data_IF_241830426433
#
_entry.id   IF_241830426433
#
_cell.length_a   1.000
_cell.length_b   1.000
_cell.length_c   1.000
_cell.angle_alpha   90.00
_cell.angle_beta   90.00
_cell.angle_gamma   90.00
#
_symmetry.space_group_name_H-M   'P 1'
#
loop_
_entity.id
_entity.type
_entity.pdbx_description
1 polymer ?
#
# COMPACT_ATOMS: atom_id res chain seq x y z
N UNK A 1 -24.07 -3.87 -3.22
CA UNK A 1 -22.50 -3.60 -2.96
C UNK A 1 -21.55 -3.11 -4.18
N UNK A 2 -20.77 -2.60 -3.60
CA UNK A 2 -19.74 -1.64 -4.30
C UNK A 2 -18.08 -2.01 -4.25
N UNK A 3 -17.27 -2.01 -5.38
CA UNK A 3 -16.21 -1.95 -5.26
C UNK A 3 -15.02 -1.36 -5.98
N UNK A 4 -14.45 -0.96 -4.94
CA UNK A 4 -13.46 0.27 -5.21
C UNK A 4 -11.74 -0.27 -5.21
N UNK A 5 -11.38 0.02 -6.40
CA UNK A 5 -10.11 -0.51 -6.27
C UNK A 5 -9.21 1.04 -6.28
N UNK A 6 -7.94 1.25 -5.33
CA UNK A 6 -7.18 2.49 -5.52
C UNK A 6 -5.78 1.91 -5.99
N UNK A 7 -5.27 2.45 -7.16
CA UNK A 7 -3.96 2.44 -7.48
C UNK A 7 -2.93 3.66 -6.74
N UNK A 8 -1.87 3.11 -5.71
CA UNK A 8 -0.87 4.09 -5.26
C UNK A 8 -0.45 5.19 -5.88
N UNK A 9 0.21 6.09 -6.42
CA UNK A 9 1.00 7.01 -6.48
C UNK A 9 1.66 8.26 -5.97
N UNK A 10 2.79 9.07 -5.76
CA UNK A 10 3.51 9.52 -4.95
C UNK A 10 2.35 10.68 -4.46
N UNK A 11 2.11 11.24 -6.04
CA UNK A 11 1.37 12.52 -6.40
C UNK A 11 0.10 12.60 -6.76
N UNK A 12 -0.23 11.15 -7.17
CA UNK A 12 -1.85 11.16 -7.24
C UNK A 12 -2.44 9.30 -7.33
N UNK A 13 -3.46 9.11 -7.09
CA UNK A 13 -4.19 7.93 -7.13
C UNK A 13 -5.17 7.58 -8.43
N UNK A 14 -4.84 6.93 -8.94
CA UNK A 14 -6.12 6.03 -9.76
C UNK A 14 -7.02 5.06 -9.21
N UNK A 15 -8.24 5.69 -9.50
CA UNK A 15 -9.64 4.78 -8.62
C UNK A 15 -10.50 4.56 -9.83
N UNK A 16 -10.96 3.13 -9.37
CA UNK A 16 -12.12 3.04 -10.33
C UNK A 16 -13.18 1.62 -9.15
N UNK A 17 -14.63 2.19 -9.17
CA UNK A 17 -15.26 1.94 -8.52
C UNK A 17 -15.87 0.69 -9.29
N UNK A 18 -16.71 -0.13 -9.31
CA UNK A 18 -17.62 -1.60 -10.04
C UNK A 18 -18.47 -1.63 -8.97
N UNK A 19 -19.23 -1.94 -10.13
CA UNK A 19 -20.74 -2.88 -9.33
C UNK A 19 -20.23 -4.33 -8.88
N UNK A 20 -21.60 -4.70 -8.97
CA UNK A 20 -20.91 -6.84 -8.45
C UNK A 20 -20.95 -7.20 -10.10
N UNK A 21 -21.67 -6.76 -10.82
CA UNK A 21 -20.95 -7.18 -12.48
C UNK A 21 -19.80 -7.43 -12.60
N UNK A 22 -19.04 -6.22 -12.11
CA UNK A 22 -17.80 -5.79 -12.72
C UNK A 22 -17.49 -5.09 -13.64
N UNK A 23 -18.74 -3.94 -14.14
CA UNK A 23 -19.18 -3.11 -15.06
C UNK A 23 -18.64 -1.61 -14.37
N UNK A 24 -17.94 -0.76 -14.62
CA UNK A 24 -17.17 0.17 -14.10
C UNK A 24 -18.31 1.23 -14.03
N UNK A 25 -18.59 1.95 -12.80
CA UNK A 25 -19.86 2.71 -12.20
C UNK A 25 -19.10 4.09 -12.51
N UNK A 26 -17.24 4.39 -12.36
CA UNK A 26 -16.86 5.46 -12.38
C UNK A 26 -15.30 5.19 -11.68
N UNK A 27 -14.40 6.40 -12.74
CA UNK A 27 -13.27 6.24 -12.77
C UNK A 27 -12.86 7.71 -12.27
N UNK A 28 -12.08 7.89 -11.47
CA UNK A 28 -11.37 9.22 -11.62
C UNK A 28 -9.72 8.72 -11.21
N UNK A 29 -8.75 10.24 -11.23
CA UNK A 29 -7.42 10.76 -10.96
C UNK A 29 -7.31 11.14 -9.57
N UNK A 30 -7.43 11.38 -8.31
CA UNK A 30 -6.97 11.95 -6.82
C UNK A 30 -5.84 12.21 -7.02
N UNK A 31 -5.60 13.24 -6.29
CA UNK A 31 -4.51 14.17 -5.93
C UNK A 31 -4.14 13.42 -4.31
N UNK A 32 -2.88 13.37 -4.05
CA UNK A 32 -2.69 12.70 -2.49
C UNK A 32 -3.07 13.36 -1.69
N UNK A 33 -4.11 13.14 -0.45
CA UNK A 33 -3.70 13.66 0.62
C UNK A 33 -5.66 14.21 1.00
N UNK A 34 -5.84 15.14 1.49
CA UNK A 34 -7.33 14.79 1.92
C UNK A 34 -8.43 15.41 0.81
N UNK A 35 -8.14 16.68 0.01
CA UNK A 35 -8.68 16.66 -1.49
C UNK A 35 -8.97 15.61 -2.16
N UNK A 36 -8.37 14.34 -2.11
CA UNK A 36 -7.95 13.27 -2.98
C UNK A 36 -9.15 12.12 -2.28
N UNK A 37 -9.14 11.78 -0.73
CA UNK A 37 -10.16 11.07 -0.04
C UNK A 37 -11.49 11.88 -0.13
N UNK A 38 -11.83 13.31 -0.09
CA UNK A 38 -13.25 14.18 -0.61
C UNK A 38 -13.67 13.42 -1.56
N UNK A 39 -12.94 13.38 -2.55
CA UNK A 39 -13.32 13.22 -3.80
C UNK A 39 -13.48 11.74 -4.03
N UNK A 40 -12.87 10.63 -3.47
CA UNK A 40 -13.31 8.94 -2.94
C UNK A 40 -14.42 9.36 -2.51
N UNK A 41 -14.62 10.08 -1.37
CA UNK A 41 -15.77 10.12 -1.06
C UNK A 41 -17.27 10.68 -1.71
N UNK A 42 -16.79 11.67 -2.58
CA UNK A 42 -17.96 12.10 -4.01
C UNK A 42 -18.41 11.26 -5.06
N UNK A 43 -17.32 10.52 -5.48
CA UNK A 43 -17.63 9.09 -6.00
C UNK A 43 -18.58 7.99 -5.43
N UNK A 44 -17.95 7.60 -4.47
CA UNK A 44 -18.72 6.59 -3.79
C UNK A 44 -20.40 6.71 -3.48
N UNK A 45 -20.41 8.28 -2.88
CA UNK A 45 -21.94 8.69 -2.41
C UNK A 45 -23.23 8.78 -4.09
N UNK A 46 -22.28 9.13 -5.22
CA UNK A 46 -23.20 8.70 -6.37
C UNK A 46 -24.23 7.65 -6.24
N UNK A 47 -23.23 6.57 -5.77
CA UNK A 47 -24.26 5.56 -6.13
C UNK A 47 -24.04 4.55 -4.66
N UNK A 48 -23.99 4.98 -3.58
CA UNK A 48 -24.36 4.49 -2.23
C UNK A 48 -24.57 5.54 -0.87
N UNK A 49 -25.39 5.59 0.39
CA UNK A 49 -25.19 6.36 1.44
C UNK A 49 -24.23 5.08 2.44
N UNK A 50 -24.59 4.53 2.43
CA UNK A 50 -24.30 3.30 3.12
C UNK A 50 -22.70 2.67 2.69
N UNK A 51 -21.73 3.49 4.00
CA UNK A 51 -20.58 2.56 3.82
C UNK A 51 -19.95 1.07 4.05
N UNK A 52 -20.97 0.42 4.66
CA UNK A 52 -20.67 -1.23 4.69
C UNK A 52 -20.81 -1.64 3.68
N UNK A 53 -21.53 -1.19 2.59
CA UNK A 53 -21.42 -1.79 1.44
C UNK A 53 -20.26 -1.44 0.35
N UNK A 54 -19.28 -0.83 0.94
CA UNK A 54 -18.07 -0.35 0.06
C UNK A 54 -17.20 -1.44 0.25
N UNK A 55 -16.28 -1.72 -0.35
CA UNK A 55 -15.45 -2.57 -0.48
C UNK A 55 -13.89 -2.11 -1.39
N UNK A 56 -13.23 -1.97 -0.21
CA UNK A 56 -11.80 -0.73 -0.90
C UNK A 56 -10.75 -2.21 -1.12
N UNK A 57 -10.12 -2.61 -2.47
CA UNK A 57 -8.75 -2.69 -2.55
C UNK A 57 -7.34 -2.01 -2.92
N UNK A 58 -6.67 -2.29 -2.03
CA UNK A 58 -5.27 -1.14 -2.17
C UNK A 58 -4.15 -2.11 -2.11
N UNK A 59 -3.07 -1.49 -2.44
CA UNK A 59 -1.80 -2.02 -2.25
C UNK A 59 -1.01 -1.68 -0.78
N UNK A 60 -1.43 -0.90 -0.51
CA UNK A 60 -0.64 -0.42 0.97
C UNK A 60 -1.87 -0.80 2.40
N UNK A 61 -1.27 -0.88 3.34
CA UNK A 61 -2.33 -0.95 4.46
C UNK A 61 -1.77 -0.05 4.91
N UNK A 62 -1.38 1.29 5.01
CA UNK A 62 -0.66 2.75 5.53
C UNK A 62 -0.86 3.75 4.89
N UNK A 63 -0.97 4.83 5.40
CA UNK A 63 -1.15 5.74 5.32
C UNK A 63 -2.60 6.72 5.63
N UNK A 64 -2.08 7.90 5.43
CA UNK A 64 -3.96 8.73 5.30
C UNK A 64 -5.28 8.59 4.63
N UNK A 65 -4.40 8.15 4.25
CA UNK A 65 -5.83 7.53 2.92
C UNK A 65 -7.02 6.16 3.02
N UNK A 66 -5.36 5.16 3.75
CA UNK A 66 -6.16 4.25 4.17
C UNK A 66 -6.94 4.70 5.43
N UNK A 67 -6.50 5.15 6.21
CA UNK A 67 -6.82 5.39 7.77
C UNK A 67 -8.33 6.17 7.50
N UNK A 68 -7.91 7.08 6.88
CA UNK A 68 -9.27 8.15 6.07
C UNK A 68 -10.64 7.20 5.34
N UNK A 69 -10.16 5.94 4.84
CA UNK A 69 -10.97 4.84 4.50
C UNK A 69 -11.79 4.04 5.51
N UNK A 70 -10.81 3.36 6.07
CA UNK A 70 -11.54 2.91 7.61
C UNK A 70 -12.46 4.15 8.41
N UNK A 71 -11.99 5.26 8.56
CA UNK A 71 -12.52 6.25 9.75
C UNK A 71 -14.21 6.14 9.14
N UNK A 72 -14.41 6.38 7.75
CA UNK A 72 -15.21 6.77 6.79
C UNK A 72 -16.24 5.16 7.09
N UNK A 73 -15.98 3.98 7.75
CA UNK A 73 -16.41 2.76 7.71
C UNK A 73 -16.57 1.92 6.09
N UNK A 74 -15.75 2.06 5.30
CA UNK A 74 -15.26 1.11 3.87
C UNK A 74 -14.69 0.01 4.97
N UNK A 75 -14.59 -1.37 4.02
CA UNK A 75 -13.92 -2.45 4.32
C UNK A 75 -13.23 -2.47 2.99
N UNK A 76 -12.02 -2.01 4.00
CA UNK A 76 -10.56 -2.19 3.11
C UNK A 76 -9.68 -3.29 3.40
N UNK A 77 -9.31 -3.98 2.01
CA UNK A 77 -8.03 -4.62 1.91
C UNK A 77 -6.84 -4.48 1.59
N UNK A 78 -5.59 -5.07 2.00
CA UNK A 78 -4.42 -4.71 1.42
C UNK A 78 -3.94 -6.22 0.78
N UNK A 79 -3.88 -5.68 -0.72
CA UNK A 79 -3.82 -6.59 -1.81
C UNK A 79 -1.75 -6.64 -1.40
N UNK A 80 -1.32 -8.19 -1.26
CA UNK A 80 0.21 -7.90 -1.92
C UNK A 80 0.31 -7.65 -3.13
N UNK A 81 1.34 -6.31 -3.39
CA UNK A 81 1.80 -6.48 -4.73
C UNK A 81 2.19 -7.42 -5.65
N UNK A 82 2.83 -8.36 -5.16
CA UNK A 82 3.12 -10.29 -5.81
C UNK A 82 1.77 -10.43 -6.23
N UNK A 83 0.82 -10.79 -5.46
CA UNK A 83 -0.09 -11.09 -5.70
C UNK A 83 -1.41 -10.05 -6.98
N UNK A 84 -1.27 -8.79 -6.75
CA UNK A 84 -1.46 -7.72 -7.92
C UNK A 84 -0.98 -8.04 -9.24
N UNK A 85 0.43 -8.19 -9.36
CA UNK A 85 0.90 -8.94 -10.33
C UNK A 85 0.70 -10.31 -10.93
N UNK A 86 0.40 -11.21 -10.14
CA UNK A 86 0.26 -12.92 -10.59
C UNK A 86 -1.58 -12.44 -10.61
N UNK A 87 -2.23 -12.02 -10.19
CA UNK A 87 -3.66 -11.74 -11.28
C UNK A 87 -4.05 -11.08 -12.36
N UNK A 88 -2.77 -9.96 -12.63
CA UNK A 88 -2.39 -9.33 -14.31
C UNK A 88 -2.52 -10.13 -15.10
N UNK A 89 -1.09 -10.98 -14.92
CA UNK A 89 -0.91 -12.44 -15.50
C UNK A 89 -2.32 -13.07 -15.71
N UNK A 90 -2.93 -13.36 -15.06
CA UNK A 90 -4.31 -14.02 -15.46
C UNK A 90 -5.16 -13.46 -16.56
N UNK A 91 -5.14 -12.15 -16.56
CA UNK A 91 -6.02 -11.76 -17.31
C UNK A 91 -5.22 -10.72 -18.50
N UNK A 92 -3.85 -10.80 -18.81
CA UNK A 92 -3.46 -10.58 -19.95
C UNK A 92 -2.26 -11.45 -19.66
N UNK A 93 -2.25 -12.16 -21.11
CA UNK A 93 -1.06 -12.99 -21.21
C UNK A 93 0.19 -12.39 -22.24
N UNK A 94 0.31 -11.33 -22.73
CA UNK A 94 0.93 -10.70 -23.66
C UNK A 94 2.42 -10.58 -22.79
N UNK A 95 2.12 -10.19 -21.76
CA UNK A 95 3.29 -9.38 -20.98
C UNK A 95 3.65 -8.05 -20.97
N UNK A 96 2.91 -7.48 -21.66
CA UNK A 96 3.06 -5.80 -22.07
C UNK A 96 2.35 -5.12 -21.34
N UNK A 97 3.15 -4.36 -20.41
CA UNK A 97 2.52 -3.64 -19.65
C UNK A 97 1.61 -2.29 -20.27
N UNK A 98 0.24 -2.76 -20.96
CA UNK A 98 -0.17 -1.57 -21.34
C UNK A 98 -1.41 -1.38 -20.16
N UNK A 99 -1.18 -0.25 -19.49
CA UNK A 99 -1.34 0.69 -18.63
C UNK A 99 -3.46 0.70 -17.98
N UNK A 100 -4.16 -0.06 -18.73
CA UNK A 100 -5.48 -0.12 -17.83
C UNK A 100 -5.46 -0.57 -17.08
N UNK A 101 -5.38 0.00 -16.17
CA UNK A 101 -5.74 0.42 -14.47
C UNK A 101 -5.70 -0.29 -13.58
N UNK A 102 -4.44 -0.50 -12.92
CA UNK A 102 -4.46 -1.60 -11.83
C UNK A 102 -5.48 -0.98 -10.61
N UNK A 103 -6.04 0.33 -10.73
CA UNK A 103 -7.24 0.39 -10.19
C UNK A 103 -8.51 -0.32 -10.26
N UNK A 104 -8.79 -0.74 -11.53
CA UNK A 104 -9.47 -1.51 -12.08
C UNK A 104 -9.58 -3.02 -11.68
N UNK A 105 -8.20 -2.93 -11.52
CA UNK A 105 -7.70 -4.89 -10.94
C UNK A 105 -8.25 -5.20 -9.67
N UNK A 106 -7.76 -4.34 -8.78
CA UNK A 106 -7.93 -4.03 -7.13
C UNK A 106 -9.03 -4.03 -6.81
N UNK A 107 -10.23 -3.35 -7.94
CA UNK A 107 -11.81 -3.40 -7.76
C UNK A 107 -12.23 -5.14 -8.04
N UNK A 108 -11.65 -5.52 -9.38
CA UNK A 108 -12.32 -6.50 -9.46
C UNK A 108 -11.75 -8.07 -8.43
N UNK A 109 -10.34 -7.71 -7.60
CA UNK A 109 -10.07 -8.59 -6.97
C UNK A 109 -10.66 -9.00 -6.07
N UNK A 110 -11.00 -7.72 -5.21
CA UNK A 110 -11.50 -7.45 -3.92
C UNK A 110 -13.11 -7.84 -4.54
N UNK A 111 -13.91 -7.56 -5.38
CA UNK A 111 -15.01 -8.06 -5.50
C UNK A 111 -15.39 -9.58 -5.77
N UNK A 112 -13.74 -9.99 -6.31
CA UNK A 112 -14.19 -11.61 -6.92
C UNK A 112 -13.38 -12.46 -5.19
N UNK A 113 -12.36 -12.20 -4.30
CA UNK A 113 -11.40 -13.01 -3.66
C UNK A 113 -11.37 -12.24 -2.77
N UNK A 114 -11.76 -11.02 -2.18
CA UNK A 114 -12.00 -10.73 -0.68
C UNK A 114 -11.45 -11.60 0.36
N UNK A 115 -12.23 -12.77 -0.10
CA UNK A 115 -12.26 -13.95 1.11
C UNK A 115 -10.80 -14.62 1.21
N UNK A 116 -9.98 -14.16 0.05
CA UNK A 116 -8.78 -15.21 0.52
C UNK A 116 -7.34 -13.48 1.00
N UNK A 117 -8.13 -12.88 0.95
CA UNK A 117 -7.53 -11.87 1.48
C UNK A 117 -8.01 -10.82 2.59
N UNK A 118 -6.60 -10.66 3.40
CA UNK A 118 -6.63 -9.48 4.90
C UNK A 118 -7.59 -8.52 5.27
N UNK A 119 -8.44 -8.42 5.56
CA UNK A 119 -8.96 -7.00 5.50
C UNK A 119 -7.81 -6.17 6.74
N UNK A 120 -7.92 -4.76 6.48
CA UNK A 120 -6.87 -3.79 6.95
C UNK A 120 -7.71 -3.58 8.64
N UNK A 121 -8.01 -4.28 9.52
CA UNK A 121 -8.43 -3.98 10.85
C UNK A 121 -8.34 -2.69 11.16
N UNK A 122 -9.03 -1.79 11.52
CA UNK A 122 -8.70 -0.33 11.99
C UNK A 122 -8.19 -1.15 13.70
N UNK A 123 -6.69 -1.00 13.33
CA UNK A 123 -5.94 -1.58 14.66
C UNK A 123 -6.02 -0.68 15.75
N UNK A 124 -6.27 -1.52 17.58
CA UNK A 124 -5.89 -0.34 17.75
C UNK A 124 -5.03 0.91 18.43
N UNK A 125 -5.16 1.86 18.89
CA UNK A 125 -3.95 3.08 19.07
C UNK A 125 -2.99 2.26 19.46
N UNK A 126 -2.49 1.06 20.58
CA UNK A 126 -1.51 0.70 20.61
C UNK A 126 -0.75 -0.34 19.80
N UNK A 127 -1.75 -1.02 19.13
CA UNK A 127 -1.10 -1.53 17.91
C UNK A 127 -0.25 -0.94 17.03
N UNK A 128 -0.90 -0.05 16.50
CA UNK A 128 -0.41 1.52 15.59
C UNK A 128 1.08 2.22 16.28
N UNK A 129 0.84 2.31 17.44
CA UNK A 129 1.82 2.37 18.54
C UNK A 129 2.92 1.62 17.79
N UNK A 130 2.76 0.20 18.19
CA UNK A 130 3.85 -0.52 18.61
C UNK A 130 4.72 -1.01 16.67
N UNK A 131 3.36 -0.93 15.66
CA UNK A 131 3.99 -1.27 14.36
C UNK A 131 4.98 0.44 14.20
N UNK A 132 4.39 1.47 14.68
CA UNK A 132 5.30 2.78 14.52
C UNK A 132 6.35 2.57 14.79
N UNK A 133 6.94 1.96 16.13
CA UNK A 133 8.14 1.80 17.14
C UNK A 133 8.70 1.03 15.75
N UNK A 134 8.14 -0.88 15.97
CA UNK A 134 8.90 -1.40 14.78
C UNK A 134 9.48 -0.90 13.84
N UNK A 135 8.86 -0.31 13.34
CA UNK A 135 9.35 0.20 12.06
C UNK A 135 10.37 0.93 12.17
N UNK A 136 10.34 2.10 13.03
CA UNK A 136 11.58 3.01 13.54
C UNK A 136 12.92 1.84 13.96
N UNK A 137 12.71 1.02 14.75
CA UNK A 137 13.66 0.52 15.03
C UNK A 137 14.52 -0.68 14.22
N UNK A 138 13.59 -1.18 13.11
CA UNK A 138 13.92 -1.93 12.07
C UNK A 138 14.79 -0.43 11.08
N UNK A 139 14.51 0.62 10.97
CA UNK A 139 15.40 1.42 10.18
C UNK A 139 16.63 1.92 10.48
N UNK A 140 16.50 2.47 11.99
CA UNK A 140 17.71 1.97 12.62
C UNK A 140 18.55 1.47 12.70
N UNK A 141 18.01 0.37 12.69
CA UNK A 141 19.69 -1.13 12.58
C UNK A 141 19.71 -0.88 11.16
N UNK A 142 18.88 -0.91 10.29
CA UNK A 142 19.52 -1.08 8.54
C UNK A 142 20.82 0.69 8.35
N UNK A 143 20.36 1.44 9.39
CA UNK A 143 21.07 2.69 9.41
C UNK A 143 22.21 2.63 10.11
N UNK A 144 22.15 1.71 11.33
CA UNK A 144 23.50 1.24 11.96
C UNK A 144 24.41 0.03 10.72
N UNK A 145 23.93 -0.43 10.41
CA UNK A 145 24.68 -1.46 9.32
C UNK A 145 25.59 -0.71 8.60
N UNK A 146 24.29 0.23 7.48
CA UNK A 146 25.17 1.40 6.11
C UNK A 146 26.06 1.78 7.12
N UNK A 147 26.13 2.59 7.80
CA UNK A 147 27.03 3.33 8.91
C UNK A 147 27.92 2.18 8.97
N UNK A 148 28.12 1.48 9.81
CA UNK A 148 29.43 0.24 10.18
C UNK A 148 29.44 0.38 8.60
N UNK A 149 29.08 -0.46 7.69
CA UNK A 149 29.97 -0.56 6.28
C UNK A 149 30.86 0.30 5.78
N UNK A 150 30.23 1.77 6.00
CA UNK A 150 30.69 2.68 5.12
C UNK A 150 32.03 3.51 5.86
N UNK A 151 31.88 3.41 7.63
CA UNK A 151 32.92 3.49 8.07
C UNK A 151 34.27 2.48 7.77
N UNK A 152 33.45 1.07 7.91
CA UNK A 152 34.68 0.14 7.35
C UNK A 152 35.28 0.14 6.19
N UNK A 153 34.74 0.74 4.88
CA UNK A 153 35.39 0.88 3.57
C UNK A 153 36.04 1.82 3.68
N UNK A 154 35.62 2.94 4.53
CA UNK A 154 37.01 4.23 4.68
C UNK A 154 37.82 3.69 5.74
N UNK A 155 38.05 3.06 6.62
CA UNK A 155 39.23 2.66 7.51
C UNK A 155 39.96 1.52 6.54
N UNK A 156 39.37 0.46 5.55
CA UNK A 156 40.10 -0.19 4.90
C UNK A 156 41.33 0.86 3.73
N UNK A 157 40.82 1.74 3.28
CA UNK A 157 41.29 2.31 2.70
C UNK A 157 42.73 3.30 3.03
N UNK A 158 42.55 4.17 4.48
CA UNK A 158 43.15 4.94 5.00
C UNK A 158 43.35 4.34 6.23
N UNK A 159 43.39 3.44 6.90
CA UNK A 159 43.76 2.93 7.93
C UNK A 159 43.12 1.40 8.40
N UNK A 160 44.03 0.71 7.99
CA UNK A 160 43.40 -0.75 8.20
C UNK A 160 43.43 -1.03 9.64
N UNK A 161 45.13 -0.62 10.23
CA UNK A 161 45.00 -1.30 11.33
C UNK A 161 44.06 -0.86 12.44
N UNK A 162 43.34 0.17 12.49
CA UNK A 162 42.09 0.27 13.03
C UNK A 162 41.22 -0.99 13.18
N UNK A 163 40.84 -1.65 12.11
CA UNK A 163 40.04 -2.77 11.85
C UNK A 163 40.66 -3.99 12.57
N UNK A 164 41.77 -4.10 12.50
CA UNK A 164 42.33 -5.28 13.78
C UNK A 164 42.04 -4.60 15.12
N UNK A 165 42.15 -3.75 15.49
CA UNK A 165 42.10 -3.07 16.89
C UNK A 165 40.53 -3.06 17.05
N UNK A 166 39.80 -2.89 16.25
CA UNK A 166 38.39 -3.09 16.60
C UNK A 166 37.49 -4.08 15.98
N UNK A 167 37.80 -5.10 15.33
CA UNK A 167 37.45 -6.41 15.31
C UNK A 167 35.94 -6.52 15.04
N UNK A 168 35.07 -7.27 16.04
CA UNK A 168 33.80 -7.76 15.97
C UNK A 168 32.78 -6.56 16.05
N UNK A 169 33.27 -5.15 16.96
CA UNK A 169 32.56 -3.94 17.24
C UNK A 169 32.45 -3.27 15.90
N UNK A 170 33.01 -3.58 14.98
CA UNK A 170 32.44 -2.79 13.47
C UNK A 170 32.04 -4.48 12.20
N UNK A 171 31.94 -5.24 12.99
CA UNK A 171 31.46 -6.23 12.64
C UNK A 171 29.47 -6.08 11.80
#
# INVERSE_FOLDING_TARGET
MIFLGIDWAEAHHDVCLLDEAGSALGKARVPEGLEGLSRIHELVAEHTEDPDTVVVGIETDRGLLVHGLLAAGYRVYAINPLAVSRYRDRHTISGAKSDPGDAKLLADLVRTDAHNHRPVAGDSDRVEAIKILARAHQTLVWNRQRSINQLRSALREFYPAALEAFGADLA
#
